data_IF_649328815556
#
_entry.id   IF_649328815556
#
_cell.length_a   1.000
_cell.length_b   1.000
_cell.length_c   1.000
_cell.angle_alpha   90.00
_cell.angle_beta   90.00
_cell.angle_gamma   90.00
#
_symmetry.space_group_name_H-M   'P 1'
#
loop_
_entity.id
_entity.type
_entity.pdbx_description
1 polymer ?
#
# COMPACT_ATOMS: atom_id res chain seq x y z
N UNK A 1 -9.58 34.14 24.39
CA UNK A 1 -9.19 34.00 22.50
C UNK A 1 -7.90 33.95 22.42
N UNK A 2 -6.90 35.10 22.85
CA UNK A 2 -5.58 35.49 21.95
C UNK A 2 -4.52 34.03 22.58
N UNK A 3 -5.02 33.87 24.02
CA UNK A 3 -4.41 32.93 24.91
C UNK A 3 -4.37 31.37 24.30
N UNK A 4 -5.49 31.23 23.95
CA UNK A 4 -5.79 29.43 23.56
C UNK A 4 -5.35 29.35 21.80
N UNK A 5 -5.85 30.51 21.03
CA UNK A 5 -5.30 30.62 19.91
C UNK A 5 -3.23 30.31 19.89
N UNK A 6 -2.81 31.25 20.51
CA UNK A 6 -1.43 31.04 21.24
C UNK A 6 -1.14 29.08 21.60
N UNK A 7 -1.93 28.81 22.88
CA UNK A 7 -1.46 27.61 22.92
C UNK A 7 -2.09 26.25 22.04
N UNK A 8 -2.76 26.71 20.97
CA UNK A 8 -2.87 25.71 19.56
C UNK A 8 -2.19 25.97 18.65
N UNK A 9 -1.38 27.45 18.30
CA UNK A 9 -0.21 27.45 17.49
C UNK A 9 0.57 26.63 18.21
N UNK A 10 1.15 26.75 19.57
CA UNK A 10 2.47 26.07 19.64
C UNK A 10 2.14 24.65 20.08
N UNK A 11 0.90 24.05 20.25
CA UNK A 11 0.56 22.60 19.84
C UNK A 11 0.72 22.29 18.56
N UNK A 12 0.35 22.99 17.45
CA UNK A 12 0.72 22.99 15.66
C UNK A 12 1.43 22.65 15.72
N UNK A 13 2.58 23.70 16.16
CA UNK A 13 4.38 23.66 15.77
C UNK A 13 4.90 22.46 16.49
N UNK A 14 4.87 22.09 17.68
CA UNK A 14 5.15 21.10 18.15
C UNK A 14 4.61 20.03 17.30
N UNK A 15 3.42 19.24 17.36
CA UNK A 15 3.23 18.25 16.60
C UNK A 15 3.48 18.66 15.05
N UNK A 16 3.74 19.43 14.61
CA UNK A 16 3.98 19.67 12.82
C UNK A 16 5.21 18.68 12.82
N UNK A 17 6.02 19.46 13.32
CA UNK A 17 7.71 18.48 13.01
C UNK A 17 7.32 16.62 13.47
N UNK A 18 6.77 16.58 14.31
CA UNK A 18 6.52 14.97 14.49
C UNK A 18 6.06 14.13 13.45
N UNK A 19 4.59 15.53 12.90
CA UNK A 19 4.04 14.53 11.77
C UNK A 19 4.61 14.36 10.38
N UNK A 20 5.43 15.61 10.32
CA UNK A 20 6.12 15.73 9.23
C UNK A 20 7.46 14.65 8.93
N UNK A 21 8.10 14.44 10.51
CA UNK A 21 9.00 12.92 10.28
C UNK A 21 8.45 11.80 10.61
N UNK A 22 6.99 12.16 11.23
CA UNK A 22 6.23 10.53 10.64
C UNK A 22 6.24 10.03 9.42
N UNK A 23 5.58 10.98 8.09
CA UNK A 23 5.17 11.06 6.92
C UNK A 23 6.43 10.82 6.16
N UNK A 24 8.01 11.70 6.42
CA UNK A 24 9.01 11.43 5.97
C UNK A 24 9.47 10.10 5.69
N UNK A 25 9.51 9.09 6.68
CA UNK A 25 9.90 8.03 6.99
C UNK A 25 8.94 7.11 7.40
N UNK A 26 7.85 7.68 6.67
CA UNK A 26 6.74 6.53 6.46
C UNK A 26 6.77 6.22 4.48
N UNK A 27 6.88 7.51 4.26
CA UNK A 27 7.17 7.64 2.61
C UNK A 27 8.65 7.05 2.18
N UNK A 28 9.53 6.59 3.18
CA UNK A 28 11.42 6.21 2.84
C UNK A 28 11.14 4.82 2.58
N UNK A 29 10.48 4.24 4.24
CA UNK A 29 10.29 3.14 4.50
C UNK A 29 9.39 2.30 3.78
N UNK A 30 8.01 2.94 2.98
CA UNK A 30 7.47 2.52 1.42
C UNK A 30 8.66 2.22 0.24
N UNK A 31 8.90 3.32 -0.11
CA UNK A 31 10.05 2.99 -1.03
C UNK A 31 11.18 2.09 -1.20
N UNK A 32 12.00 1.84 0.29
CA UNK A 32 12.46 1.20 0.26
C UNK A 32 11.31 -0.28 0.63
N UNK A 33 10.62 -0.37 1.08
CA UNK A 33 10.04 -1.69 0.55
C UNK A 33 9.58 -1.85 -0.66
N UNK A 34 9.05 -1.02 -1.68
CA UNK A 34 8.99 -1.21 -2.94
C UNK A 34 9.67 -1.54 -3.57
N UNK A 35 10.96 -1.60 -3.74
CA UNK A 35 12.03 -1.70 -4.28
C UNK A 35 12.23 -3.10 -4.09
N UNK A 36 12.25 -3.72 -2.72
CA UNK A 36 12.23 -5.28 -2.80
C UNK A 36 11.15 -6.07 -3.42
N UNK A 37 10.51 -5.48 -3.43
CA UNK A 37 8.84 -6.32 -4.30
C UNK A 37 8.53 -6.15 -5.48
N UNK A 38 8.91 -4.73 -5.69
CA UNK A 38 8.50 -4.37 -7.28
C UNK A 38 7.41 -4.73 -7.89
N UNK A 39 6.46 -4.35 -8.00
CA UNK A 39 5.34 -4.91 -8.28
C UNK A 39 5.38 -4.65 -10.52
N UNK A 40 6.44 -4.22 -10.96
CA UNK A 40 6.36 -4.54 -12.05
C UNK A 40 7.67 -5.46 -12.47
N UNK A 41 8.56 -5.26 -11.76
CA UNK A 41 9.63 -6.39 -12.35
C UNK A 41 9.86 -7.95 -10.88
N UNK A 42 9.40 -7.44 -10.09
CA UNK A 42 9.98 -8.72 -9.02
C UNK A 42 8.64 -9.72 -8.43
N UNK A 43 7.54 -8.88 -8.52
CA UNK A 43 6.04 -10.09 -8.53
C UNK A 43 6.37 -10.82 -10.02
N UNK A 44 6.25 -10.38 -10.90
CA UNK A 44 6.48 -10.71 -12.13
C UNK A 44 7.16 -11.76 -12.60
N UNK A 45 8.23 -11.51 -12.23
CA UNK A 45 9.59 -12.66 -12.95
C UNK A 45 9.28 -13.75 -11.24
N UNK A 46 8.83 -12.96 -10.35
CA UNK A 46 8.53 -14.47 -9.37
C UNK A 46 7.67 -15.65 -9.66
N UNK A 47 6.29 -14.64 -10.51
CA UNK A 47 5.17 -15.72 -10.84
C UNK A 47 5.43 -16.55 -11.92
N UNK A 48 6.62 -16.01 -12.90
CA UNK A 48 7.22 -16.97 -13.94
C UNK A 48 7.92 -17.68 -13.63
N UNK A 49 8.96 -17.69 -12.76
CA UNK A 49 9.37 -18.74 -11.80
C UNK A 49 8.63 -20.02 -11.15
N UNK A 50 7.74 -20.00 -10.47
CA UNK A 50 6.43 -20.45 -10.28
C UNK A 50 5.92 -21.21 -11.49
N UNK A 51 5.37 -20.92 -12.34
CA UNK A 51 4.93 -21.44 -13.47
C UNK A 51 5.39 -20.56 -14.90
N UNK A 52 5.43 -21.90 -15.95
CA UNK A 52 5.65 -21.66 -17.24
C UNK A 52 4.76 -21.01 -18.10
N UNK A 53 3.46 -21.39 -17.30
CA UNK A 53 2.01 -20.49 -18.26
C UNK A 53 2.18 -18.79 -18.06
N UNK A 54 2.17 -18.07 -19.00
CA UNK A 54 2.73 -16.76 -19.56
C UNK A 54 1.05 -15.80 -18.73
N UNK A 55 -0.35 -16.94 -18.86
CA UNK A 55 -1.63 -16.37 -18.43
C UNK A 55 -1.08 -15.37 -16.90
N UNK A 56 -0.71 -16.03 -15.99
CA UNK A 56 -0.37 -15.42 -14.66
C UNK A 56 0.47 -14.15 -14.63
N UNK A 57 1.44 -14.11 -15.36
CA UNK A 57 2.66 -13.11 -15.48
C UNK A 57 1.37 -11.62 -16.41
N UNK A 58 0.91 -12.32 -17.43
CA UNK A 58 -0.43 -11.30 -17.98
C UNK A 58 -1.35 -11.15 -16.40
N UNK A 59 -2.07 -11.92 -15.83
CA UNK A 59 -2.79 -11.69 -14.72
C UNK A 59 -2.34 -10.68 -13.32
N UNK A 60 -1.24 -10.82 -13.06
CA UNK A 60 -0.25 -9.83 -12.05
C UNK A 60 -0.25 -8.38 -12.66
N UNK A 61 0.45 -8.65 -13.97
CA UNK A 61 0.12 -7.35 -14.61
C UNK A 61 -1.22 -6.58 -14.58
N UNK A 62 -2.12 -7.26 -14.85
CA UNK A 62 -3.79 -6.67 -14.97
C UNK A 62 -3.93 -6.26 -13.88
N UNK A 63 -3.65 -7.14 -12.56
CA UNK A 63 -3.87 -6.72 -11.37
C UNK A 63 -3.39 -5.32 -10.71
N UNK A 64 -2.02 -5.42 -11.07
CA UNK A 64 -1.15 -4.43 -10.93
C UNK A 64 -1.65 -2.65 -11.37
N UNK A 65 -2.32 -3.07 -12.39
CA UNK A 65 -2.56 -1.73 -13.03
C UNK A 65 -4.01 -1.31 -12.79
N UNK A 66 -4.81 -2.17 -12.72
CA UNK A 66 -6.18 -2.28 -12.27
C UNK A 66 -6.40 -1.97 -10.94
N UNK A 67 -5.91 -2.65 -10.25
CA UNK A 67 -5.67 -2.66 -8.84
C UNK A 67 -5.30 -1.12 -8.52
N UNK A 68 -4.30 -0.35 -8.77
CA UNK A 68 -3.90 0.96 -8.45
C UNK A 68 -4.56 1.74 -8.98
N UNK A 69 -5.22 1.87 -10.44
CA UNK A 69 -5.69 2.60 -11.28
C UNK A 69 -7.45 2.17 -10.64
N UNK A 70 -8.40 1.66 -10.76
CA UNK A 70 -9.27 1.54 -10.67
C UNK A 70 -10.03 2.05 -9.13
N UNK A 71 -9.63 1.75 -8.30
CA UNK A 71 -10.25 1.82 -6.51
C UNK A 71 -10.08 3.41 -6.76
N UNK A 72 -8.53 4.21 -7.24
CA UNK A 72 -8.63 5.66 -6.88
C UNK A 72 -10.00 6.61 -7.41
N UNK A 73 -9.90 6.41 -8.88
CA UNK A 73 -11.25 7.02 -9.32
C UNK A 73 -12.73 6.84 -8.28
N UNK A 74 -12.91 5.47 -7.80
CA UNK A 74 -14.14 6.33 -6.59
C UNK A 74 -13.46 6.34 -5.25
N UNK A 75 -12.17 6.11 -5.00
CA UNK A 75 -11.90 6.49 -3.37
C UNK A 75 -11.73 8.10 -3.40
N UNK A 76 -11.38 8.70 -4.92
CA UNK A 76 -11.06 10.23 -4.68
C UNK A 76 -12.68 10.97 -3.98
N UNK A 77 -13.18 10.68 -4.97
CA UNK A 77 -14.32 11.36 -4.33
C UNK A 77 -15.19 11.08 -2.93
N UNK A 78 -15.04 9.73 -2.97
CA UNK A 78 -14.95 9.96 -1.13
C UNK A 78 -14.30 10.29 0.03
N UNK A 79 -13.00 10.72 0.14
CA UNK A 79 -12.28 10.95 0.38
C UNK A 79 -12.29 12.61 0.10
N UNK A 80 -12.54 13.32 -1.19
CA UNK A 80 -13.09 14.71 -1.09
C UNK A 80 -13.77 15.03 0.09
N UNK A 81 -14.87 14.37 0.52
CA UNK A 81 -16.00 15.09 1.43
C UNK A 81 -15.24 14.38 2.57
N UNK A 82 -14.54 13.74 3.10
CA UNK A 82 -14.09 13.66 4.29
C UNK A 82 -13.47 14.88 5.59
N UNK A 83 -13.92 14.77 6.72
CA UNK A 83 -13.54 16.31 7.19
C UNK A 83 -11.99 16.22 8.00
N UNK A 84 -11.83 14.51 8.39
CA UNK A 84 -10.04 13.81 8.70
C UNK A 84 -9.90 13.16 8.42
N UNK A 85 -8.70 13.34 7.00
CA UNK A 85 -8.00 12.24 6.21
C UNK A 85 -7.14 11.36 6.73
N UNK A 86 -6.69 11.91 7.71
CA UNK A 86 -5.75 11.39 8.36
C UNK A 86 -5.74 10.13 9.26
N UNK A 87 -7.07 9.95 9.79
CA UNK A 87 -7.41 8.12 10.03
C UNK A 87 -7.68 6.78 8.79
N UNK A 88 -8.52 7.57 7.82
CA UNK A 88 -8.45 6.90 6.71
C UNK A 88 -6.94 6.50 6.26
N UNK A 89 -6.23 7.70 5.89
CA UNK A 89 -4.46 7.39 5.57
C UNK A 89 -3.84 6.37 6.66
N UNK A 90 -3.83 6.05 7.92
CA UNK A 90 -3.63 5.75 8.88
C UNK A 90 -4.15 4.04 8.74
N UNK A 91 -5.41 3.95 8.30
CA UNK A 91 -6.20 2.35 8.48
C UNK A 91 -6.07 1.92 7.52
N UNK A 92 -5.97 2.33 5.93
CA UNK A 92 -6.29 1.37 4.84
C UNK A 92 -4.60 1.44 4.70
N UNK A 93 -3.64 2.14 5.07
CA UNK A 93 -2.13 2.15 5.00
C UNK A 93 -1.64 0.73 5.78
N UNK A 94 -2.58 0.18 6.79
CA UNK A 94 -2.10 -1.08 8.02
C UNK A 94 -3.02 -1.97 6.81
N UNK A 95 -3.74 -1.68 6.37
CA UNK A 95 -4.19 -3.04 5.20
C UNK A 95 -3.70 -3.57 4.40
N UNK A 96 -3.05 -2.37 3.84
CA UNK A 96 -2.12 -2.07 2.80
C UNK A 96 -0.98 -3.09 3.00
N UNK A 97 -0.18 -2.76 4.00
CA UNK A 97 0.86 -3.68 4.54
C UNK A 97 0.84 -4.99 5.07
N UNK A 98 -0.12 -5.55 5.72
CA UNK A 98 -0.43 -6.83 6.30
C UNK A 98 -0.38 -7.73 4.98
N UNK A 99 -1.06 -7.82 4.22
CA UNK A 99 -0.92 -8.76 2.63
C UNK A 99 0.28 -9.03 2.59
N UNK A 100 1.87 -7.50 2.48
CA UNK A 100 2.92 -8.07 1.86
C UNK A 100 3.70 -8.76 3.04
N UNK A 101 3.37 -9.22 4.76
CA UNK A 101 3.74 -9.60 5.09
C UNK A 101 3.40 -10.62 5.28
N UNK A 102 2.08 -11.35 4.45
CA UNK A 102 1.30 -12.46 4.43
C UNK A 102 2.33 -12.93 3.25
N UNK A 103 2.83 -12.25 1.91
CA UNK A 103 3.62 -13.12 1.06
C UNK A 103 4.56 -13.61 1.59
N UNK A 104 5.56 -12.62 2.86
CA UNK A 104 6.86 -12.83 2.96
C UNK A 104 7.03 -14.32 4.05
N UNK A 105 5.15 -14.77 4.66
CA UNK A 105 4.56 -15.72 5.65
C UNK A 105 4.63 -17.00 4.41
N UNK A 106 3.76 -16.84 3.10
CA UNK A 106 3.45 -17.87 2.07
C UNK A 106 4.65 -18.22 1.57
N UNK A 107 5.77 -17.43 1.21
CA UNK A 107 6.55 -18.29 0.37
C UNK A 107 7.63 -19.26 1.77
N UNK A 108 7.93 -18.80 2.87
CA UNK A 108 7.92 -19.30 3.57
C UNK A 108 7.59 -20.66 4.36
N UNK A 109 6.19 -20.66 4.28
CA UNK A 109 5.71 -22.17 4.02
C UNK A 109 5.10 -23.00 2.85
N UNK A 110 4.76 -22.45 1.63
CA UNK A 110 4.50 -23.23 0.97
C UNK A 110 5.93 -22.96 -0.76
N UNK A 111 7.10 -22.12 -0.29
CA UNK A 111 8.30 -22.25 -0.88
C UNK A 111 8.51 -23.17 -1.48
N UNK A 112 9.00 -24.20 -1.21
CA UNK A 112 9.26 -25.49 -1.70
C UNK A 112 8.70 -27.18 -1.75
N UNK A 113 7.49 -26.72 -1.32
CA UNK A 113 6.20 -27.93 -1.30
C UNK A 113 5.42 -27.74 -2.26
N UNK A 114 4.84 -26.94 -2.35
CA UNK A 114 3.10 -26.34 -3.48
C UNK A 114 3.45 -25.06 -4.35
N UNK A 115 4.15 -25.03 -5.41
CA UNK A 115 4.18 -23.69 -6.16
C UNK A 115 2.99 -23.31 -6.19
N UNK A 116 2.25 -23.96 -6.54
CA UNK A 116 0.88 -24.12 -7.47
C UNK A 116 -0.36 -23.45 -6.00
N UNK A 117 -0.09 -23.74 -5.02
CA UNK A 117 -0.29 -23.06 -3.91
C UNK A 117 0.36 -21.68 -3.14
N UNK A 118 1.26 -21.30 -3.46
CA UNK A 118 1.70 -20.26 -3.63
C UNK A 118 1.29 -19.33 -4.90
N UNK A 119 1.30 -19.66 -5.62
CA UNK A 119 0.93 -18.48 -6.99
C UNK A 119 0.07 -18.43 -7.10
N UNK A 120 -1.40 -19.03 -6.20
CA UNK A 120 -2.69 -18.79 -6.13
C UNK A 120 -2.38 -17.71 -5.13
N UNK A 121 -2.20 -17.72 -4.07
CA UNK A 121 -1.79 -16.81 -2.85
C UNK A 121 -1.10 -16.41 -2.88
N UNK A 122 -0.17 -16.11 -3.08
CA UNK A 122 0.88 -14.16 -4.17
C UNK A 122 -0.44 -13.51 -4.82
N UNK A 123 -0.87 -14.37 -5.68
CA UNK A 123 -1.76 -13.89 -6.71
C UNK A 123 -3.27 -12.91 -6.09
N UNK A 124 -3.67 -13.48 -5.17
CA UNK A 124 -4.80 -13.51 -3.98
C UNK A 124 -4.06 -12.04 -3.07
N UNK A 125 -2.96 -12.22 -2.26
CA UNK A 125 -2.38 -11.22 -1.61
C UNK A 125 -2.02 -10.03 -2.01
N UNK A 126 -1.46 -10.01 -3.32
CA UNK A 126 -1.10 -8.93 -4.09
C UNK A 126 -2.08 -8.20 -5.21
N UNK A 127 -3.28 -8.87 -5.05
CA UNK A 127 -4.42 -7.83 -5.99
C UNK A 127 -5.07 -7.25 -4.06
N UNK A 128 -5.16 -7.74 -3.07
CA UNK A 128 -5.36 -7.31 -2.06
C UNK A 128 -5.02 -5.99 -1.36
N UNK A 129 -3.19 -6.33 -1.69
CA UNK A 129 -2.17 -5.30 -1.74
C UNK A 129 -2.64 -3.99 -2.51
N UNK A 130 -2.44 -4.51 -4.17
CA UNK A 130 -2.49 -2.91 -4.47
C UNK A 130 -3.91 -2.33 -5.19
N UNK A 131 -5.34 -2.99 -4.78
CA UNK A 131 -6.47 -2.36 -4.25
C UNK A 131 -6.83 -1.52 -3.23
N UNK A 132 -6.13 -2.02 -1.96
CA UNK A 132 -5.55 -1.13 -0.76
C UNK A 132 -4.99 0.09 -1.18
N UNK A 133 -3.61 -0.02 -1.90
CA UNK A 133 -2.66 1.13 -2.29
C UNK A 133 -3.56 1.63 -3.08
N UNK A 134 -4.41 1.74 -4.10
CA UNK A 134 -5.05 2.49 -4.74
C UNK A 134 -6.61 3.31 -4.54
N UNK A 135 -6.97 2.67 -3.35
CA UNK A 135 -7.54 3.39 -2.44
C UNK A 135 -6.90 4.30 -1.61
N UNK A 136 -5.86 4.17 -0.99
CA UNK A 136 -5.40 5.36 -0.24
C UNK A 136 -4.50 6.26 -0.72
N UNK A 137 -4.16 6.27 -2.11
CA UNK A 137 -3.42 6.72 -2.91
C UNK A 137 -3.65 8.38 -2.99
N UNK A 138 -4.97 8.81 -3.28
CA UNK A 138 -6.30 10.22 -3.03
C UNK A 138 -5.63 10.88 -1.64
N UNK A 139 -6.22 9.85 -0.57
CA UNK A 139 -5.38 10.65 0.85
C UNK A 139 -4.13 10.47 1.11
N UNK A 140 -2.92 10.13 0.37
CA UNK A 140 -1.72 10.18 0.64
C UNK A 140 -1.44 11.31 0.10
N UNK A 141 -1.92 11.75 -1.34
CA UNK A 141 -1.14 12.93 -1.94
C UNK A 141 -2.11 13.77 -1.63
N UNK A 142 -3.17 14.02 -0.50
CA UNK A 142 -3.53 15.13 0.21
C UNK A 142 -3.13 15.75 1.30
N UNK A 143 -2.49 14.94 2.46
CA UNK A 143 -1.94 14.78 3.62
C UNK A 143 -0.21 14.91 3.35
N UNK A 144 0.55 14.96 2.75
CA UNK A 144 1.98 15.13 1.88
C UNK A 144 1.80 16.66 1.21
#
# INVERSE_FOLDING_TARGET
MKKFVKSLESLLSNRGRFNYLACFFNFFGFLVGYSFFSPLTVIPLFVKHLSENTFWVGLISAISSIGFFLPQLIAASWIQGMPFKRQYFCFVGIIERLPILLMALSIFLFGQNNPLILLVVTTIIFGVHTLAMGCNSPAYFDIV
#
